data_IF_063753488323
#
_entry.id   IF_063753488323
#
_cell.length_a   1.000
_cell.length_b   1.000
_cell.length_c   1.000
_cell.angle_alpha   90.00
_cell.angle_beta   90.00
_cell.angle_gamma   90.00
#
_symmetry.space_group_name_H-M   'P 1'
#
loop_
_entity.id
_entity.type
_entity.pdbx_description
1 polymer ?
#
# COMPACT_ATOMS: atom_id res chain seq x y z
N UNK A 1 -11.23 96.99 22.70
CA UNK A 1 -11.91 95.85 23.75
C UNK A 1 -12.51 94.85 22.82
N UNK A 2 -11.95 93.92 22.27
CA UNK A 2 -11.89 92.10 22.29
C UNK A 2 -12.86 91.64 23.30
N UNK A 3 -13.39 90.78 22.16
CA UNK A 3 -14.04 89.64 22.51
C UNK A 3 -14.87 88.74 21.68
N UNK A 4 -14.23 87.90 20.95
CA UNK A 4 -14.08 87.22 19.93
C UNK A 4 -14.85 85.97 20.48
N UNK A 5 -16.04 85.45 20.41
CA UNK A 5 -17.03 84.01 20.37
C UNK A 5 -16.37 83.01 19.76
N UNK A 6 -16.01 82.40 20.46
CA UNK A 6 -15.29 81.04 20.33
C UNK A 6 -16.46 79.71 20.43
N UNK A 7 -16.73 79.38 18.78
CA UNK A 7 -17.74 78.69 18.68
C UNK A 7 -16.55 77.11 18.60
N UNK A 8 -17.22 76.44 19.85
CA UNK A 8 -16.62 75.06 20.16
C UNK A 8 -17.46 73.73 19.27
N UNK A 9 -16.73 73.45 17.85
CA UNK A 9 -16.79 72.83 17.46
C UNK A 9 -16.28 71.33 17.78
N UNK A 10 -17.33 70.07 18.59
CA UNK A 10 -17.47 69.00 18.30
C UNK A 10 -17.02 68.20 17.58
N UNK A 11 -16.35 68.01 17.20
CA UNK A 11 -15.71 67.00 16.21
C UNK A 11 -16.02 65.41 16.51
N UNK A 12 -17.08 65.05 16.04
CA UNK A 12 -17.45 63.31 16.06
C UNK A 12 -16.56 62.82 15.28
N UNK A 13 -14.90 62.26 15.69
CA UNK A 13 -14.33 61.27 15.11
C UNK A 13 -15.24 59.96 15.11
N UNK A 14 -15.67 59.43 13.93
CA UNK A 14 -16.22 58.50 13.45
C UNK A 14 -14.76 57.55 13.14
N UNK A 15 -14.33 56.30 14.42
CA UNK A 15 -13.36 55.68 13.95
C UNK A 15 -13.45 54.46 13.45
N UNK A 16 -13.38 54.44 12.53
CA UNK A 16 -13.88 52.88 11.32
C UNK A 16 -12.93 51.79 11.77
N UNK A 17 -13.15 51.53 12.65
CA UNK A 17 -12.70 49.94 12.89
C UNK A 17 -13.08 49.21 11.58
N UNK A 18 -11.99 48.87 11.18
CA UNK A 18 -11.67 47.32 10.26
C UNK A 18 -11.46 46.59 10.84
N UNK A 19 -12.81 45.69 10.99
CA UNK A 19 -12.21 44.32 11.67
C UNK A 19 -11.82 43.67 10.38
N UNK A 20 -10.61 43.57 10.48
CA UNK A 20 -9.74 42.25 9.71
C UNK A 20 -10.45 41.18 10.21
N UNK A 21 -11.23 40.63 9.53
CA UNK A 21 -11.53 38.78 10.26
C UNK A 21 -9.97 38.09 9.47
N UNK A 22 -9.70 37.55 10.41
CA UNK A 22 -8.58 36.43 10.38
C UNK A 22 -9.26 35.51 10.06
N UNK A 23 -9.21 35.41 8.51
CA UNK A 23 -9.29 34.40 7.83
C UNK A 23 -9.13 33.21 8.55
N UNK A 24 -9.73 32.20 9.11
CA UNK A 24 -9.09 31.14 9.60
C UNK A 24 -8.16 29.98 8.93
N UNK A 25 -6.92 29.89 9.82
CA UNK A 25 -5.74 29.00 8.57
C UNK A 25 -6.10 27.91 8.16
N UNK A 26 -7.10 27.42 6.88
CA UNK A 26 -7.23 25.89 6.36
C UNK A 26 -5.75 25.12 7.05
N UNK A 27 -6.67 23.61 7.68
CA UNK A 27 -6.01 22.48 8.31
C UNK A 27 -5.12 22.07 7.31
N UNK A 28 -3.68 22.15 7.97
CA UNK A 28 -2.38 21.34 7.39
C UNK A 28 -2.84 19.81 7.43
N UNK A 29 -2.38 19.06 6.28
CA UNK A 29 -2.81 17.87 6.58
C UNK A 29 -2.17 17.43 5.60
N UNK A 30 -1.65 15.89 6.39
CA UNK A 30 -0.79 14.96 5.45
C UNK A 30 -1.44 13.80 4.98
N UNK A 31 -0.90 13.26 4.36
CA UNK A 31 -1.30 11.47 3.51
C UNK A 31 0.04 11.07 3.33
N UNK A 32 -0.59 9.67 3.46
CA UNK A 32 0.36 8.62 3.23
C UNK A 32 0.79 8.61 1.69
N UNK A 33 0.24 7.66 1.18
CA UNK A 33 0.46 7.92 -0.63
C UNK A 33 -0.59 8.49 -1.62
N UNK A 34 -0.01 8.65 -2.97
CA UNK A 34 -0.32 9.35 -3.96
C UNK A 34 -2.10 9.35 -4.05
N UNK A 35 -2.43 8.41 -4.23
CA UNK A 35 -4.01 8.02 -4.35
C UNK A 35 -4.54 8.52 -3.27
N UNK A 36 -4.33 8.42 -2.08
CA UNK A 36 -5.24 9.37 -0.77
C UNK A 36 -4.78 10.98 -1.29
N UNK A 37 -3.94 11.10 -1.11
CA UNK A 37 -3.22 12.81 -1.37
C UNK A 37 -4.15 13.19 -2.24
N UNK A 38 -4.41 12.61 -3.35
CA UNK A 38 -4.89 13.25 -5.36
C UNK A 38 -6.53 13.15 -4.02
N UNK A 39 -7.14 12.34 -3.97
CA UNK A 39 -8.62 12.30 -2.98
C UNK A 39 -8.74 13.83 -2.25
N UNK A 40 -7.52 13.43 -1.07
CA UNK A 40 -7.29 15.10 0.21
C UNK A 40 -7.67 16.21 -0.91
N UNK A 41 -6.27 16.58 -1.74
CA UNK A 41 -6.21 17.08 -2.91
C UNK A 41 -7.21 17.87 -3.11
N UNK A 42 -8.34 16.70 -3.84
CA UNK A 42 -9.84 17.19 -4.33
C UNK A 42 -10.54 17.81 -3.82
N UNK A 43 -10.67 17.05 -2.12
CA UNK A 43 -11.56 18.19 -1.34
C UNK A 43 -11.54 19.41 -0.84
N UNK A 44 -9.62 19.31 -0.56
CA UNK A 44 -8.87 20.64 -0.30
C UNK A 44 -9.06 21.86 -1.92
N UNK A 45 -9.22 21.28 -2.11
CA UNK A 45 -9.16 22.35 -3.64
C UNK A 45 -9.27 23.99 -3.73
N UNK A 46 -8.79 24.38 -3.92
CA UNK A 46 -8.61 25.98 -4.08
C UNK A 46 -8.94 26.25 -2.15
N UNK A 47 -8.64 25.64 -1.41
CA UNK A 47 -8.16 26.35 -0.12
C UNK A 47 -6.98 26.17 0.60
N UNK A 48 -6.34 24.64 -0.03
CA UNK A 48 -4.94 23.98 0.17
C UNK A 48 -5.08 22.89 -0.47
N UNK A 49 -3.66 22.52 -0.49
CA UNK A 49 -2.83 20.94 -0.56
C UNK A 49 -2.19 20.28 0.23
N UNK A 50 -2.53 18.73 0.56
CA UNK A 50 -1.90 17.67 1.68
C UNK A 50 -0.33 18.03 1.58
N UNK A 51 0.45 17.28 2.63
CA UNK A 51 1.89 16.96 2.13
C UNK A 51 1.32 15.46 2.25
N UNK A 52 2.77 14.66 1.16
CA UNK A 52 2.91 13.75 0.93
C UNK A 52 4.05 13.19 1.63
N UNK A 53 3.58 11.96 2.37
CA UNK A 53 4.90 11.09 3.14
C UNK A 53 5.85 10.25 2.25
N UNK A 54 4.45 9.13 2.18
CA UNK A 54 5.22 8.02 0.66
C UNK A 54 5.56 8.82 -0.61
N UNK A 55 6.72 9.10 -1.15
CA UNK A 55 6.84 9.32 -2.33
C UNK A 55 6.37 8.75 -3.72
N UNK A 56 5.79 9.13 -5.09
CA UNK A 56 5.81 8.46 -5.88
C UNK A 56 7.19 7.83 -6.29
N UNK A 57 7.04 6.28 -7.02
CA UNK A 57 8.19 5.60 -7.69
C UNK A 57 8.43 4.77 -6.41
N UNK A 58 8.30 5.07 -4.93
CA UNK A 58 8.56 4.23 -3.73
C UNK A 58 7.39 3.07 -3.42
N UNK A 59 7.87 2.14 -3.05
CA UNK A 59 6.94 1.36 -2.41
C UNK A 59 6.28 1.76 -1.29
N UNK A 60 5.04 1.66 -0.85
CA UNK A 60 4.52 2.23 0.50
C UNK A 60 4.72 1.01 1.48
N UNK A 61 5.09 -0.54 1.15
CA UNK A 61 5.19 -1.41 1.91
C UNK A 61 6.86 -1.43 2.72
N UNK A 62 7.20 -0.95 2.00
CA UNK A 62 8.52 -0.77 3.03
C UNK A 62 9.71 0.76 2.53
N UNK A 63 9.36 1.56 3.28
CA UNK A 63 9.92 3.11 2.74
C UNK A 63 10.21 3.78 4.21
N UNK A 64 11.50 4.25 3.66
CA UNK A 64 12.49 4.77 4.41
C UNK A 64 12.23 6.45 4.63
N UNK A 65 10.99 7.27 5.69
CA UNK A 65 11.04 8.56 5.60
C UNK A 65 12.11 9.64 5.97
N UNK A 66 11.87 10.67 5.05
CA UNK A 66 12.97 11.57 4.79
C UNK A 66 12.48 12.72 6.34
N UNK A 67 13.98 14.01 6.85
CA UNK A 67 13.24 14.57 7.77
C UNK A 67 12.37 15.43 7.49
N UNK A 68 11.98 15.60 6.00
CA UNK A 68 10.76 16.31 5.98
C UNK A 68 9.37 16.22 6.01
N UNK A 69 9.58 14.72 5.80
CA UNK A 69 7.63 14.43 5.67
C UNK A 69 7.67 13.76 7.27
N UNK A 70 8.56 13.46 8.11
CA UNK A 70 8.24 13.79 9.56
C UNK A 70 8.00 14.80 9.88
N UNK A 71 8.40 16.03 9.67
CA UNK A 71 7.71 17.56 10.07
C UNK A 71 6.76 17.35 8.97
N UNK A 72 5.92 17.12 8.32
CA UNK A 72 4.88 17.17 7.50
C UNK A 72 3.86 16.33 8.55
N UNK A 73 4.27 15.13 9.11
CA UNK A 73 3.36 14.63 9.63
C UNK A 73 3.52 15.29 11.24
N UNK A 74 4.42 16.09 12.01
CA UNK A 74 4.59 16.68 13.52
C UNK A 74 3.80 17.76 13.07
N UNK A 75 3.38 18.66 11.76
CA UNK A 75 2.53 19.53 12.19
C UNK A 75 1.44 19.77 11.59
N UNK A 76 0.90 18.21 11.09
CA UNK A 76 -0.24 18.15 10.43
C UNK A 76 -1.58 18.38 11.47
N UNK A 77 -2.64 18.83 11.79
CA UNK A 77 -3.49 19.29 11.90
C UNK A 77 -4.62 17.57 11.53
N UNK A 78 -4.70 17.25 10.81
CA UNK A 78 -5.17 15.48 10.39
C UNK A 78 -4.53 15.10 9.40
N UNK A 79 -4.24 13.50 9.85
CA UNK A 79 -3.26 12.67 8.99
C UNK A 79 -4.57 11.65 7.90
N UNK A 80 -4.74 11.54 6.68
CA UNK A 80 -5.18 10.80 6.04
C UNK A 80 -4.14 9.57 5.50
N UNK A 81 -4.90 8.25 6.26
CA UNK A 81 -3.87 7.36 5.86
C UNK A 81 -4.17 5.63 5.19
N UNK A 82 -4.21 4.89 4.74
CA UNK A 82 -4.65 3.54 4.65
C UNK A 82 -4.76 3.13 5.66
N UNK A 83 -4.46 2.94 6.57
CA UNK A 83 -4.28 1.86 7.55
C UNK A 83 -2.28 0.79 7.84
N UNK A 84 -2.99 0.42 9.17
CA UNK A 84 -1.50 -0.47 9.41
C UNK A 84 -1.62 -2.17 8.55
N UNK A 85 -2.71 -2.43 8.22
CA UNK A 85 -2.39 -3.22 6.90
C UNK A 85 -1.94 -2.66 5.67
N UNK A 86 -1.45 -1.90 4.89
CA UNK A 86 -0.87 -0.71 4.33
C UNK A 86 0.92 -0.75 4.32
N UNK A 87 0.61 -0.06 5.65
CA UNK A 87 1.56 0.78 6.30
C UNK A 87 2.07 0.53 7.48
N UNK A 88 2.63 -0.92 8.37
CA UNK A 88 2.29 -0.93 9.03
C UNK A 88 3.54 -0.11 10.33
N UNK A 89 5.18 0.07 9.52
CA UNK A 89 5.88 1.31 9.84
C UNK A 89 5.03 2.57 9.87
N UNK A 90 4.45 2.85 9.36
CA UNK A 90 3.98 4.24 9.39
C UNK A 90 2.71 4.17 11.01
N UNK A 91 2.54 3.41 11.13
CA UNK A 91 1.09 3.15 12.91
C UNK A 91 2.42 3.93 13.70
N UNK A 92 3.18 3.13 14.42
CA UNK A 92 4.02 3.74 15.69
C UNK A 92 4.65 5.23 15.16
N UNK A 93 4.97 5.43 13.75
CA UNK A 93 5.69 7.16 13.50
C UNK A 93 4.44 7.89 13.79
N UNK A 94 3.09 7.79 13.27
CA UNK A 94 2.23 8.22 13.39
C UNK A 94 1.64 8.65 14.79
N UNK A 95 1.66 7.72 15.74
CA UNK A 95 1.35 7.62 16.98
C UNK A 95 2.22 8.74 17.37
N UNK A 96 3.46 8.55 17.56
CA UNK A 96 4.92 9.39 17.94
C UNK A 96 4.85 10.99 17.22
N UNK A 97 4.58 11.16 16.56
CA UNK A 97 4.49 12.51 15.55
C UNK A 97 3.19 13.26 15.36
N UNK A 98 2.01 12.47 15.19
CA UNK A 98 0.88 13.51 14.77
C UNK A 98 0.52 13.35 16.17
N UNK A 99 0.62 13.25 17.50
CA UNK A 99 0.01 12.54 18.54
C UNK A 99 -0.99 14.02 18.54
N UNK A 100 -1.20 15.04 18.36
CA UNK A 100 -2.16 15.98 18.34
C UNK A 100 -2.95 16.39 17.40
N UNK A 101 -2.99 15.63 15.94
CA UNK A 101 -3.86 15.70 14.65
C UNK A 101 -5.07 14.27 14.88
N UNK A 102 -6.00 15.13 14.55
CA UNK A 102 -7.21 14.14 13.95
C UNK A 102 -6.31 13.02 12.93
N UNK A 103 -6.15 11.76 13.00
CA UNK A 103 -5.94 10.36 12.33
C UNK A 103 -7.19 9.96 11.60
N UNK A 104 -6.93 9.77 10.63
CA UNK A 104 -8.28 8.75 9.70
C UNK A 104 -7.53 7.46 8.93
N UNK A 105 -7.90 6.24 9.71
CA UNK A 105 -7.53 5.42 8.69
C UNK A 105 -8.85 5.17 7.90
N UNK A 106 -8.34 4.79 6.84
CA UNK A 106 -9.18 4.67 5.35
C UNK A 106 -10.17 3.15 5.44
N UNK A 107 -8.83 2.47 5.62
CA UNK A 107 -9.62 1.20 5.03
C UNK A 107 -10.06 0.28 6.52
N UNK A 108 -10.36 1.08 7.59
CA UNK A 108 -11.44 1.34 8.43
C UNK A 108 -13.09 2.18 8.29
N UNK A 109 -12.94 2.54 7.27
CA UNK A 109 -13.96 3.33 7.02
C UNK A 109 -15.47 2.62 6.56
N UNK A 110 -16.83 2.87 7.06
CA UNK A 110 -17.87 2.57 7.26
C UNK A 110 -18.02 2.21 5.74
N UNK A 111 -18.90 1.32 5.01
CA UNK A 111 -19.23 0.99 3.79
C UNK A 111 -18.54 0.66 2.48
N UNK A 112 -16.88 0.57 2.90
CA UNK A 112 -16.21 0.19 1.91
C UNK A 112 -16.63 -1.40 1.59
N UNK A 113 -16.49 -1.24 0.00
CA UNK A 113 -15.90 -2.63 -0.13
C UNK A 113 -14.31 -3.00 0.06
N UNK A 114 -14.37 -4.53 1.19
CA UNK A 114 -13.82 -4.93 1.56
C UNK A 114 -13.22 -6.60 1.02
N UNK A 115 -12.07 -6.86 0.28
CA UNK A 115 -11.55 -8.03 -0.38
C UNK A 115 -10.62 -8.69 0.87
N UNK A 116 -10.32 -9.68 0.75
CA UNK A 116 -9.10 -10.59 1.63
C UNK A 116 -8.04 -10.54 0.25
N UNK A 117 -7.03 -10.95 1.09
CA UNK A 117 -5.99 -11.48 -0.13
C UNK A 117 -6.29 -12.97 -0.47
N UNK A 118 -5.73 -13.01 -1.80
CA UNK A 118 -5.36 -13.95 -2.49
C UNK A 118 -4.82 -15.02 -2.41
N UNK A 119 -5.02 -16.22 -2.10
CA UNK A 119 -3.82 -17.28 -1.91
C UNK A 119 -3.31 -18.00 -2.78
N UNK A 120 -2.14 -18.36 -2.80
CA UNK A 120 -1.27 -18.85 -4.25
C UNK A 120 -0.83 -17.87 -5.59
N UNK A 121 -0.30 -18.51 -6.57
CA UNK A 121 0.41 -17.71 -7.43
C UNK A 121 -0.36 -17.41 -8.36
N UNK A 122 -1.59 -18.39 -8.92
CA UNK A 122 -2.34 -18.88 -10.27
C UNK A 122 -4.09 -18.46 -9.37
N UNK A 123 -4.39 -17.38 -10.01
CA UNK A 123 -5.79 -17.55 -9.41
C UNK A 123 -6.92 -17.83 -10.55
N UNK A 124 -7.14 -19.43 -10.24
CA UNK A 124 -8.40 -19.95 -10.93
C UNK A 124 -9.61 -19.32 -10.99
N UNK A 125 -10.43 -19.55 -11.78
CA UNK A 125 -11.83 -18.93 -11.96
C UNK A 125 -12.90 -20.33 -11.14
N UNK A 126 -12.49 -20.87 -10.28
CA UNK A 126 -13.26 -21.98 -9.54
C UNK A 126 -12.84 -21.67 -8.04
N UNK A 127 -12.75 -20.84 -7.30
CA UNK A 127 -12.10 -21.18 -5.92
C UNK A 127 -13.84 -20.58 -5.06
N UNK A 128 -14.35 -21.97 -5.61
CA UNK A 128 -15.85 -21.52 -4.62
C UNK A 128 -15.35 -22.85 -3.86
N UNK A 129 -15.14 -22.48 -2.11
CA UNK A 129 -15.37 -23.46 -1.08
C UNK A 129 -14.93 -24.61 -1.01
N UNK A 130 -13.84 -24.70 0.29
CA UNK A 130 -13.97 -25.84 0.94
C UNK A 130 -13.99 -25.46 2.59
N UNK A 131 -15.20 -25.54 3.03
CA UNK A 131 -15.40 -25.85 4.27
C UNK A 131 -14.34 -27.19 4.91
N UNK A 132 -13.75 -27.24 5.79
CA UNK A 132 -12.97 -28.33 6.24
C UNK A 132 -13.69 -29.21 6.84
N UNK A 133 -14.01 -30.17 6.35
CA UNK A 133 -14.72 -31.56 7.24
C UNK A 133 -13.29 -31.82 8.08
N UNK A 134 -13.84 -31.94 9.05
CA UNK A 134 -12.62 -32.80 10.11
C UNK A 134 -12.26 -34.63 10.07
N UNK A 135 -11.26 -34.88 9.36
CA UNK A 135 -10.97 -36.21 9.44
C UNK A 135 -10.16 -36.61 10.97
N UNK A 136 -10.74 -37.33 11.66
CA UNK A 136 -10.23 -37.93 12.79
C UNK A 136 -10.22 -39.31 12.01
N UNK A 137 -8.62 -39.64 11.51
CA UNK A 137 -8.31 -41.14 11.87
C UNK A 137 -7.19 -41.02 12.86
N UNK A 138 -6.83 -42.15 13.49
CA UNK A 138 -6.91 -43.45 14.20
C UNK A 138 -5.80 -44.42 14.27
N UNK A 139 -5.74 -44.56 15.33
CA UNK A 139 -4.81 -45.13 16.56
C UNK A 139 -4.24 -46.47 15.52
N UNK A 140 -3.17 -46.52 15.55
CA UNK A 140 -2.19 -47.75 15.48
C UNK A 140 -0.60 -47.48 15.87
N UNK A 141 -0.39 -48.05 16.97
CA UNK A 141 0.71 -48.84 18.09
C UNK A 141 1.75 -49.64 16.89
N UNK A 142 2.73 -49.67 17.34
CA UNK A 142 3.44 -50.90 17.56
C UNK A 142 5.36 -50.67 17.63
N UNK A 143 5.79 -51.96 18.32
CA UNK A 143 7.47 -51.57 18.94
C UNK A 143 8.55 -52.00 18.02
N UNK A 144 9.38 -51.48 18.32
CA UNK A 144 10.87 -52.02 18.96
C UNK A 144 11.43 -53.09 17.41
N UNK A 145 12.51 -53.02 16.91
CA UNK A 145 13.50 -53.58 16.73
C UNK A 145 14.38 -53.42 15.67
N UNK A 146 16.07 -53.47 16.04
CA UNK A 146 16.45 -54.29 14.97
C UNK A 146 18.48 -53.72 15.28
N UNK A 147 18.92 -54.70 15.53
CA UNK A 147 20.20 -54.43 15.95
C UNK A 147 21.48 -54.55 14.84
N UNK A 148 22.19 -54.08 14.93
CA UNK A 148 23.76 -54.27 14.44
C UNK A 148 24.03 -54.45 12.97
N UNK A 149 24.91 -54.25 11.90
CA UNK A 149 26.04 -54.39 11.08
C UNK A 149 27.06 -53.95 11.15
N UNK A 150 27.84 -54.49 11.44
CA UNK A 150 29.66 -54.45 11.26
C UNK A 150 29.91 -54.12 9.99
N UNK A 151 30.76 -53.84 9.52
CA UNK A 151 31.95 -53.80 9.05
C UNK A 151 33.65 -53.38 9.18
N UNK A 152 33.95 -54.15 9.34
CA UNK A 152 35.81 -53.72 9.32
C UNK A 152 36.28 -52.72 8.67
N UNK A 153 37.39 -52.71 8.83
CA UNK A 153 38.88 -51.71 8.41
C UNK A 153 39.26 -51.90 6.31
N UNK A 154 39.83 -50.85 6.01
CA UNK A 154 41.50 -50.79 5.87
C UNK A 154 42.31 -49.62 5.79
N UNK A 155 43.63 -49.67 5.99
CA UNK A 155 44.78 -48.85 6.66
C UNK A 155 44.79 -47.79 5.19
N UNK A 156 45.26 -46.92 5.10
CA UNK A 156 46.44 -46.06 5.82
C UNK A 156 47.08 -45.27 5.36
N UNK A 157 48.12 -45.04 6.05
CA UNK A 157 49.12 -43.42 6.48
C UNK A 157 48.94 -42.42 7.16
N UNK A 158 49.81 -41.98 7.48
CA UNK A 158 51.22 -42.11 8.60
C UNK A 158 51.51 -40.79 9.32
N UNK A 159 52.20 -40.84 10.13
CA UNK A 159 52.76 -39.45 10.76
C UNK A 159 52.43 -38.79 12.01
N UNK A 160 52.77 -38.79 13.36
CA UNK A 160 53.89 -38.40 14.21
C UNK A 160 54.56 -37.16 14.30
N UNK A 161 53.74 -36.58 15.30
CA UNK A 161 54.75 -36.03 16.35
C UNK A 161 54.11 -34.98 17.20
N UNK A 162 54.29 -35.20 18.59
CA UNK A 162 54.42 -33.83 19.51
C UNK A 162 54.03 -33.57 20.34
N UNK A 163 53.86 -34.03 21.60
CA UNK A 163 54.40 -33.08 22.85
C UNK A 163 53.24 -31.44 23.47
N UNK A 164 53.62 -31.52 24.32
CA UNK A 164 53.31 -31.75 25.48
C UNK A 164 52.03 -31.12 26.49
N UNK A 165 51.51 -31.27 27.26
CA UNK A 165 50.70 -30.66 28.32
C UNK A 165 51.50 -29.09 28.84
N UNK A 166 50.70 -28.57 29.43
CA UNK A 166 51.02 -27.83 30.94
C UNK A 166 49.79 -26.63 30.63
N UNK A 167 48.35 -26.83 31.85
CA UNK A 167 48.48 -26.71 33.19
C UNK A 167 48.22 -24.84 33.07
N UNK A 168 46.94 -24.94 33.45
CA UNK A 168 46.10 -23.71 34.54
C UNK A 168 46.34 -22.34 34.96
N UNK A 169 46.01 -21.46 34.67
CA UNK A 169 45.54 -20.61 35.84
C UNK A 169 44.16 -19.98 35.35
N UNK A 170 43.41 -18.90 36.30
CA UNK A 170 42.66 -18.65 36.26
C UNK A 170 42.21 -17.27 35.44
N UNK A 171 40.98 -17.17 35.71
CA UNK A 171 40.34 -16.29 35.31
C UNK A 171 39.31 -15.51 34.44
N UNK A 172 37.95 -15.31 34.91
CA UNK A 172 37.10 -14.42 34.30
C UNK A 172 36.39 -14.77 32.76
N UNK A 173 34.72 -15.26 32.76
CA UNK A 173 33.69 -14.69 33.76
C UNK A 173 33.09 -14.18 32.94
N UNK A 174 32.08 -15.37 32.26
CA UNK A 174 30.62 -15.01 30.93
C UNK A 174 30.04 -16.12 31.12
N UNK A 175 28.37 -15.56 31.91
CA UNK A 175 27.32 -16.66 32.03
C UNK A 175 26.96 -16.70 30.51
N UNK A 176 27.24 -17.88 29.83
CA UNK A 176 26.33 -18.22 28.78
C UNK A 176 25.03 -18.90 28.91
N UNK A 177 23.89 -18.64 29.15
CA UNK A 177 22.54 -18.78 28.91
C UNK A 177 22.02 -19.77 27.68
N UNK A 178 22.36 -20.90 27.63
CA UNK A 178 21.51 -21.47 26.45
C UNK A 178 19.86 -21.14 26.50
N UNK A 179 20.22 -20.15 25.18
CA UNK A 179 18.47 -20.28 24.85
C UNK A 179 18.16 -20.73 24.28
N UNK A 180 17.52 -21.73 24.17
CA UNK A 180 16.97 -22.71 22.61
C UNK A 180 16.78 -22.17 21.45
N UNK A 181 17.54 -22.12 20.54
CA UNK A 181 16.97 -21.83 19.17
C UNK A 181 15.76 -22.89 18.70
N UNK A 182 14.11 -22.53 19.22
CA UNK A 182 13.46 -22.38 17.91
C UNK A 182 13.54 -21.95 16.98
N UNK A 183 13.88 -22.55 15.58
CA UNK A 183 13.51 -21.69 14.68
C UNK A 183 12.20 -21.94 14.25
N UNK A 184 11.70 -20.67 14.09
CA UNK A 184 10.01 -20.47 13.87
C UNK A 184 10.68 -19.81 11.93
N UNK A 185 10.60 -21.05 11.43
CA UNK A 185 10.25 -20.97 9.76
C UNK A 185 8.63 -20.05 10.19
N UNK A 186 9.37 -19.08 9.43
CA UNK A 186 7.71 -17.65 9.20
C UNK A 186 7.32 -18.29 7.90
N UNK A 187 6.53 -19.09 7.19
CA UNK A 187 5.13 -18.90 6.38
C UNK A 187 4.88 -17.91 6.67
N UNK A 188 5.11 -16.74 6.05
CA UNK A 188 3.76 -15.40 6.05
C UNK A 188 2.54 -16.01 4.75
N UNK A 189 1.78 -16.60 5.70
CA UNK A 189 0.79 -16.59 4.68
C UNK A 189 -0.03 -14.88 5.17
N UNK A 190 0.04 -14.30 4.76
CA UNK A 190 -0.86 -12.93 4.58
C UNK A 190 -2.10 -13.08 5.09
N UNK A 191 -2.48 -13.64 6.62
CA UNK A 191 -3.97 -13.30 6.73
C UNK A 191 -4.45 -11.58 7.03
N UNK A 192 -5.42 -11.61 6.57
CA UNK A 192 -6.06 -10.22 6.67
C UNK A 192 -7.08 -9.92 5.16
N UNK A 193 -6.95 -8.77 5.38
CA UNK A 193 -7.69 -7.40 4.01
C UNK A 193 -6.59 -7.12 3.06
N UNK A 194 -7.31 -7.50 1.79
CA UNK A 194 -6.10 -6.99 0.87
C UNK A 194 -5.73 -5.17 0.88
N UNK A 195 -4.98 -4.07 1.20
CA UNK A 195 -4.79 -3.26 1.89
C UNK A 195 -5.00 -2.00 0.41
N UNK A 196 -4.80 -2.44 -0.70
CA UNK A 196 -5.14 -2.21 -1.86
C UNK A 196 -6.80 -1.62 -2.47
N UNK A 197 -7.44 -0.87 -0.86
CA UNK A 197 -8.78 -0.84 -1.41
C UNK A 197 -8.81 0.30 -2.14
N UNK A 198 -7.70 1.36 -2.35
CA UNK A 198 -8.07 2.52 -3.54
C UNK A 198 -8.44 2.11 -4.74
N UNK A 199 -7.95 0.96 -5.11
CA UNK A 199 -7.40 0.30 -6.49
C UNK A 199 -9.13 0.33 -6.97
N UNK A 200 -10.39 0.19 -6.03
CA UNK A 200 -11.79 0.40 -5.82
C UNK A 200 -12.65 1.96 -6.00
N UNK A 201 -12.47 2.27 -6.91
CA UNK A 201 -13.46 3.74 -7.30
C UNK A 201 -14.70 3.95 -6.27
N UNK A 202 -15.60 3.11 -6.12
CA UNK A 202 -16.39 3.09 -5.33
C UNK A 202 -15.83 3.61 -4.01
N UNK A 203 -14.66 2.92 -3.47
CA UNK A 203 -14.17 3.22 -2.35
C UNK A 203 -13.47 4.44 -2.11
N UNK A 204 -13.13 5.01 -3.14
CA UNK A 204 -12.60 6.48 -2.99
C UNK A 204 -13.40 7.28 -3.05
N UNK A 205 -15.04 6.72 -3.46
CA UNK A 205 -16.11 7.87 -3.55
C UNK A 205 -16.75 8.11 -1.86
N UNK A 206 -16.10 6.70 -1.11
CA UNK A 206 -16.92 6.88 0.07
C UNK A 206 -15.86 7.45 0.74
N UNK A 207 -14.42 7.60 0.47
CA UNK A 207 -13.14 8.52 1.40
C UNK A 207 -13.51 10.36 0.82
N UNK A 208 -13.93 10.28 -0.52
CA UNK A 208 -14.11 12.19 -0.56
C UNK A 208 -15.00 12.43 0.60
N UNK A 209 -16.43 11.71 0.72
CA UNK A 209 -17.55 11.68 1.93
C UNK A 209 -16.92 11.96 2.80
N UNK A 210 -15.99 11.15 4.04
CA UNK A 210 -15.75 11.12 4.93
C UNK A 210 -14.04 11.96 5.11
N UNK A 211 -13.77 12.34 4.00
CA UNK A 211 -12.18 13.37 4.06
C UNK A 211 -12.82 14.45 4.22
N UNK A 212 -14.37 14.90 3.15
CA UNK A 212 -15.06 16.49 3.68
C UNK A 212 -15.78 16.44 4.69
N UNK A 213 -16.51 15.72 5.33
CA UNK A 213 -16.51 15.65 6.57
C UNK A 213 -15.87 16.03 7.71
N UNK A 214 -15.10 15.14 7.95
CA UNK A 214 -13.71 15.12 8.78
C UNK A 214 -13.17 16.91 8.66
N UNK A 215 -12.80 17.54 7.52
CA UNK A 215 -12.37 18.40 7.08
C UNK A 215 -13.33 19.68 7.30
N UNK A 216 -14.68 19.53 7.28
CA UNK A 216 -15.28 20.32 7.77
C UNK A 216 -16.36 20.46 9.31
N UNK A 217 -14.97 19.51 9.84
CA UNK A 217 -15.53 19.18 11.56
C UNK A 217 -14.29 20.30 11.81
N UNK A 218 -13.00 20.14 11.23
CA UNK A 218 -11.81 20.91 12.08
C UNK A 218 -12.03 22.29 11.34
N UNK A 219 -12.46 22.75 9.96
CA UNK A 219 -12.73 24.32 9.25
C UNK A 219 -14.31 24.43 8.81
N UNK A 220 -15.08 24.82 10.15
CA UNK A 220 -16.31 25.06 9.95
C UNK A 220 -16.56 25.59 8.54
N UNK A 221 -15.84 27.16 8.59
CA UNK A 221 -15.65 28.32 7.93
C UNK A 221 -16.07 27.78 6.26
N UNK A 222 -14.96 26.48 5.84
CA UNK A 222 -14.58 26.56 5.05
C UNK A 222 -15.88 25.01 4.56
N UNK A 223 -16.64 24.54 5.63
CA UNK A 223 -17.15 22.88 5.50
C UNK A 223 -18.15 23.17 4.01
N UNK A 224 -19.01 23.90 3.36
CA UNK A 224 -19.65 23.91 2.24
C UNK A 224 -18.89 23.48 1.27
N UNK A 225 -17.39 24.17 1.29
CA UNK A 225 -16.94 24.21 -0.16
C UNK A 225 -16.52 22.65 -0.03
N UNK A 226 -15.59 21.97 1.05
CA UNK A 226 -15.07 20.90 1.31
C UNK A 226 -16.08 19.79 0.86
N UNK A 227 -17.44 19.76 0.98
CA UNK A 227 -18.84 18.94 1.05
C UNK A 227 -18.84 19.07 -0.86
N UNK A 228 -19.04 19.83 -1.59
CA UNK A 228 -18.82 20.19 -2.87
C UNK A 228 -18.05 19.96 -3.26
N UNK A 229 -16.92 20.41 -3.24
CA UNK A 229 -15.43 19.22 -3.59
C UNK A 229 -15.37 17.87 -3.75
N UNK A 230 -16.30 17.47 -2.98
CA UNK A 230 -16.47 15.91 -2.51
C UNK A 230 -17.59 15.35 -3.63
N UNK A 231 -18.58 15.97 -3.74
CA UNK A 231 -19.50 15.74 -4.80
C UNK A 231 -19.13 15.89 -5.71
N UNK A 232 -18.37 16.73 -6.55
CA UNK A 232 -17.52 17.38 -7.56
C UNK A 232 -16.57 15.70 -8.06
N UNK A 233 -15.37 15.71 -7.03
CA UNK A 233 -14.95 14.37 -6.72
C UNK A 233 -15.49 13.30 -7.57
N UNK A 234 -16.56 13.24 -6.50
CA UNK A 234 -17.64 11.45 -6.70
C UNK A 234 -18.10 11.57 -8.19
N UNK A 235 -18.49 12.72 -8.86
CA UNK A 235 -19.14 12.59 -10.09
C UNK A 235 -17.73 12.77 -11.07
N UNK A 236 -16.34 13.17 -10.81
CA UNK A 236 -15.19 13.03 -11.92
C UNK A 236 -15.09 11.46 -11.78
N UNK A 237 -14.61 10.74 -10.57
CA UNK A 237 -14.33 9.21 -10.35
C UNK A 237 -15.77 8.62 -11.24
N UNK A 238 -16.77 8.91 -11.34
CA UNK A 238 -17.61 8.29 -12.14
C UNK A 238 -17.94 8.31 -13.52
N UNK A 239 -17.12 9.53 -14.27
CA UNK A 239 -16.96 9.47 -15.33
C UNK A 239 -15.54 8.93 -15.86
N UNK A 240 -14.79 8.86 -15.27
CA UNK A 240 -13.29 7.83 -15.51
C UNK A 240 -13.62 6.50 -15.47
N UNK A 241 -15.00 6.63 -14.44
CA UNK A 241 -15.09 4.80 -14.38
C UNK A 241 -15.84 3.99 -15.80
N UNK A 242 -16.85 5.23 -16.26
CA UNK A 242 -17.40 4.91 -17.44
C UNK A 242 -16.40 5.17 -18.67
N UNK A 243 -15.30 5.69 -18.11
CA UNK A 243 -13.93 6.03 -19.73
C UNK A 243 -13.57 4.86 -19.24
N UNK A 244 -12.93 3.87 -18.34
CA UNK A 244 -12.21 3.14 -18.09
C UNK A 244 -13.27 1.85 -18.99
N UNK A 245 -14.25 1.50 -18.49
CA UNK A 245 -15.21 0.68 -18.83
C UNK A 245 -15.33 0.58 -20.41
N UNK A 246 -15.44 1.53 -21.04
CA UNK A 246 -15.11 1.55 -22.33
C UNK A 246 -14.06 1.30 -23.02
N UNK A 247 -12.75 1.63 -22.48
CA UNK A 247 -11.96 1.41 -23.01
C UNK A 247 -11.08 -0.56 -22.81
N UNK A 248 -11.35 -0.84 -21.47
CA UNK A 248 -11.14 -1.94 -21.02
C UNK A 248 -12.23 -3.07 -22.22
N UNK A 249 -13.68 -2.58 -22.44
CA UNK A 249 -14.47 -3.55 -23.52
C UNK A 249 -13.88 -3.49 -24.74
N UNK A 250 -13.21 -2.15 -24.83
CA UNK A 250 -13.19 -2.49 -26.53
C UNK A 250 -12.34 -3.00 -26.77
N UNK A 251 -11.06 -3.28 -25.61
CA UNK A 251 -9.96 -4.37 -25.75
C UNK A 251 -10.32 -6.25 -25.46
N UNK A 252 -11.39 -6.18 -25.37
CA UNK A 252 -11.81 -7.80 -25.35
C UNK A 252 -11.96 -8.36 -24.17
N UNK A 253 -11.42 -9.77 -23.86
CA UNK A 253 -10.72 -10.07 -23.16
C UNK A 253 -9.80 -10.40 -23.30
N UNK A 254 -8.78 -10.07 -22.07
CA UNK A 254 -7.22 -9.98 -21.43
C UNK A 254 -6.86 -10.94 -20.41
N UNK A 255 -6.34 -12.19 -21.09
CA UNK A 255 -5.47 -12.98 -20.31
C UNK A 255 -3.81 -12.23 -20.02
N UNK A 256 -3.93 -11.35 -18.40
CA UNK A 256 -2.67 -11.08 -17.88
C UNK A 256 -2.61 -11.51 -16.72
N UNK A 257 -1.19 -11.26 -16.94
CA UNK A 257 -0.30 -11.51 -14.83
C UNK A 257 0.29 -10.15 -14.92
N UNK A 258 0.13 -9.68 -13.51
CA UNK A 258 0.46 -8.95 -12.52
C UNK A 258 1.97 -9.22 -12.04
N UNK A 259 2.62 -8.54 -11.73
CA UNK A 259 3.78 -8.37 -11.06
C UNK A 259 3.86 -8.70 -9.46
N UNK A 260 2.81 -7.54 -8.45
CA UNK A 260 2.21 -8.13 -8.14
C UNK A 260 0.76 -7.71 -7.77
N UNK A 261 0.48 -8.41 -6.31
CA UNK A 261 -1.49 -9.17 -5.86
C UNK A 261 -1.55 -7.52 -5.25
N UNK A 262 -1.82 -6.73 -6.19
CA UNK A 262 -2.83 -5.17 -5.89
C UNK A 262 -4.12 -4.61 -6.53
N UNK A 263 -4.28 -5.61 -7.96
CA UNK A 263 -5.49 -5.13 -8.57
C UNK A 263 -6.65 -5.88 -8.54
N UNK A 264 -6.77 -6.24 -7.23
CA UNK A 264 -7.63 -7.50 -7.30
C UNK A 264 -9.51 -6.48 -7.02
N UNK A 265 -9.03 -5.35 -6.18
CA UNK A 265 -10.14 -4.43 -6.24
C UNK A 265 -10.46 -3.82 -7.38
N UNK A 266 -9.33 -3.21 -8.86
CA UNK A 266 -10.11 -3.03 -9.72
C UNK A 266 -10.51 -4.30 -11.11
N UNK A 267 -9.90 -5.16 -10.63
CA UNK A 267 -10.09 -6.53 -11.30
C UNK A 267 -11.80 -6.45 -10.82
N UNK A 268 -12.36 -6.77 -9.93
CA UNK A 268 -13.72 -7.07 -9.12
C UNK A 268 -14.95 -5.67 -9.56
N UNK A 269 -14.19 -4.27 -9.90
CA UNK A 269 -14.86 -3.33 -10.08
C UNK A 269 -14.97 -3.43 -11.63
N UNK A 270 -14.06 -3.61 -12.63
CA UNK A 270 -14.26 -3.46 -14.02
C UNK A 270 -14.71 -5.04 -14.93
N UNK A 271 -14.63 -6.25 -13.62
CA UNK A 271 -14.93 -7.62 -14.45
C UNK A 271 -13.64 -7.91 -15.43
N UNK A 272 -12.56 -7.72 -14.93
CA UNK A 272 -11.53 -8.38 -15.45
C UNK A 272 -10.48 -9.32 -13.95
N UNK A 273 -9.72 -10.24 -14.44
CA UNK A 273 -9.17 -11.04 -13.75
C UNK A 273 -7.86 -11.31 -14.21
N UNK A 274 -6.56 -10.87 -13.44
CA UNK A 274 -5.36 -11.86 -13.41
C UNK A 274 -5.21 -12.83 -13.58
N UNK A 275 -4.55 -13.46 -13.94
CA UNK A 275 -4.65 -15.50 -14.13
C UNK A 275 -3.36 -15.47 -13.17
N UNK A 276 -2.64 -14.79 -12.69
CA UNK A 276 -1.86 -14.92 -11.44
C UNK A 276 -1.12 -13.25 -11.34
N UNK A 277 -0.15 -13.53 -9.97
CA UNK A 277 0.55 -12.18 -9.51
C UNK A 277 2.57 -13.27 -9.49
N UNK A 278 3.55 -12.53 -9.85
CA UNK A 278 4.66 -13.01 -9.80
C UNK A 278 4.94 -12.87 -8.32
N UNK A 279 4.61 -11.70 -7.66
CA UNK A 279 4.76 -11.72 -6.25
C UNK A 279 4.06 -11.83 -5.44
N UNK A 280 3.45 -11.86 -4.05
CA UNK A 280 2.06 -11.42 -2.79
C UNK A 280 2.47 -10.27 -2.62
N UNK A 281 4.04 -9.90 -2.29
CA UNK A 281 3.93 -8.24 -1.63
C UNK A 281 4.96 -7.60 -2.54
N UNK A 282 4.89 -6.33 -2.70
CA UNK A 282 5.69 -5.78 -3.33
C UNK A 282 7.81 -5.66 -2.70
N UNK A 283 6.92 -5.65 -0.93
CA UNK A 283 8.19 -5.66 -0.19
C UNK A 283 9.23 -6.73 -0.36
N UNK A 284 9.17 -8.25 -1.20
CA UNK A 284 9.28 -9.31 -0.73
C UNK A 284 10.08 -10.04 -2.40
N UNK A 285 11.15 -10.19 -2.87
CA UNK A 285 11.43 -10.93 -3.63
C UNK A 285 10.82 -12.45 -4.07
N UNK A 286 10.00 -12.26 -5.25
CA UNK A 286 9.65 -13.74 -5.20
C UNK A 286 10.72 -15.23 -5.48
N UNK A 287 9.92 -16.13 -5.34
CA UNK A 287 11.18 -17.50 -4.76
C UNK A 287 10.97 -18.02 -6.09
N UNK A 288 11.78 -18.78 -6.53
CA UNK A 288 12.32 -19.63 -7.80
C UNK A 288 11.45 -20.45 -8.15
N UNK A 289 10.52 -21.34 -7.20
CA UNK A 289 9.69 -22.01 -7.81
C UNK A 289 7.97 -20.96 -7.75
N UNK A 290 8.28 -20.14 -7.60
CA UNK A 290 6.94 -19.28 -7.47
C UNK A 290 7.25 -18.66 -9.06
N UNK A 291 8.12 -18.39 -9.37
CA UNK A 291 9.09 -17.49 -10.87
C UNK A 291 8.39 -18.95 -12.09
N UNK A 292 8.79 -20.05 -11.72
CA UNK A 292 8.87 -21.57 -12.39
C UNK A 292 6.95 -21.56 -12.70
N UNK A 293 5.99 -21.75 -11.67
CA UNK A 293 4.66 -21.49 -11.00
C UNK A 293 4.01 -20.25 -12.48
N UNK A 294 4.31 -19.02 -12.29
CA UNK A 294 4.15 -18.30 -12.89
C UNK A 294 3.99 -18.20 -14.77
N UNK A 295 5.50 -19.09 -14.92
CA UNK A 295 6.10 -19.24 -16.51
C UNK A 295 5.43 -20.55 -17.08
N UNK A 296 4.52 -21.25 -16.11
CA UNK A 296 4.29 -22.29 -16.34
C UNK A 296 2.70 -22.06 -16.96
N UNK A 297 2.19 -21.01 -16.12
CA UNK A 297 1.20 -20.28 -16.27
C UNK A 297 0.65 -19.68 -17.89
N UNK A 298 1.50 -18.83 -17.69
CA UNK A 298 1.74 -17.95 -18.63
C UNK A 298 2.02 -18.72 -20.17
N UNK A 299 2.54 -19.99 -20.40
CA UNK A 299 2.61 -20.89 -21.49
C UNK A 299 1.25 -21.42 -21.49
N UNK A 300 0.89 -21.95 -20.98
CA UNK A 300 -0.46 -22.66 -20.49
C UNK A 300 -1.76 -22.35 -20.68
N UNK A 301 -2.33 -21.31 -20.59
CA UNK A 301 -2.65 -20.33 -20.84
C UNK A 301 -2.94 -19.22 -22.43
N UNK A 302 -1.13 -19.21 -22.52
CA UNK A 302 -1.23 -18.36 -23.51
C UNK A 302 -1.69 -17.03 -22.98
N UNK A 303 -1.31 -16.77 -22.04
CA UNK A 303 -1.42 -15.02 -21.53
C UNK A 303 -0.96 -14.26 -22.28
N UNK A 304 -1.69 -12.96 -23.18
CA UNK A 304 -0.92 -12.17 -24.01
C UNK A 304 -0.18 -10.97 -23.20
N UNK A 305 -0.38 -10.40 -21.61
CA UNK A 305 0.02 -9.78 -21.25
C UNK A 305 0.74 -10.19 -20.05
N UNK A 306 2.22 -9.90 -19.71
CA UNK A 306 3.07 -9.93 -18.19
C UNK A 306 3.48 -8.27 -17.41
N UNK A 307 2.59 -7.96 -16.50
CA UNK A 307 3.06 -6.38 -16.59
C UNK A 307 4.09 -6.46 -15.14
N UNK A 308 4.86 -5.63 -15.53
CA UNK A 308 5.98 -5.40 -14.16
C UNK A 308 5.10 -3.78 -13.87
N UNK A 309 5.74 -2.98 -12.84
CA UNK A 309 5.36 -1.77 -12.26
C UNK A 309 6.76 -0.72 -12.19
N UNK A 310 6.92 0.44 -12.03
CA UNK A 310 8.10 1.09 -12.20
C UNK A 310 9.00 1.02 -10.66
N UNK A 311 8.19 0.28 -10.19
CA UNK A 311 9.36 0.39 -8.61
C UNK A 311 10.15 -1.28 -8.86
N UNK A 312 9.85 -1.99 -9.81
CA UNK A 312 10.12 -3.00 -9.64
C UNK A 312 11.76 -3.27 -10.92
N UNK A 313 12.42 -4.49 -10.76
CA UNK A 313 13.12 -4.80 -11.34
C UNK A 313 12.53 -5.78 -12.77
N UNK A 314 12.27 -5.03 -13.60
CA UNK A 314 11.98 -5.76 -14.92
C UNK A 314 12.57 -7.14 -15.57
N UNK A 315 13.92 -7.48 -15.37
CA UNK A 315 14.37 -8.46 -15.10
C UNK A 315 13.85 -9.93 -15.03
N UNK A 316 12.71 -9.79 -14.22
CA UNK A 316 12.09 -10.90 -13.66
C UNK A 316 11.14 -11.03 -14.59
N UNK A 317 9.96 -10.14 -14.72
CA UNK A 317 8.93 -10.14 -16.21
C UNK A 317 10.34 -10.75 -17.87
N UNK A 318 11.15 -9.95 -17.94
CA UNK A 318 11.69 -10.75 -18.78
C UNK A 318 12.07 -12.13 -18.80
N UNK A 319 12.36 -12.80 -17.40
CA UNK A 319 12.64 -13.99 -17.19
C UNK A 319 11.17 -14.80 -17.74
N UNK A 320 9.96 -14.21 -16.83
CA UNK A 320 8.80 -14.90 -16.73
C UNK A 320 8.05 -14.97 -18.42
N UNK A 321 8.53 -14.38 -19.23
CA UNK A 321 7.81 -13.79 -20.48
C UNK A 321 8.75 -14.66 -21.68
N UNK A 322 10.20 -15.36 -21.01
CA UNK A 322 10.87 -16.18 -22.06
C UNK A 322 10.66 -17.11 -22.47
N UNK A 323 10.54 -17.41 -24.05
CA UNK A 323 10.11 -18.38 -24.86
C UNK A 323 8.93 -18.40 -25.10
N UNK A 324 7.87 -17.18 -24.60
CA UNK A 324 6.29 -17.52 -24.62
C UNK A 324 6.12 -16.25 -25.90
N UNK A 325 4.42 -16.04 -26.35
CA UNK A 325 4.44 -14.66 -27.15
C UNK A 325 4.21 -13.75 -26.47
N UNK A 326 4.04 -13.84 -24.79
CA UNK A 326 3.43 -12.83 -24.18
C UNK A 326 4.02 -11.34 -24.45
N UNK A 327 3.69 -10.56 -23.75
CA UNK A 327 4.19 -9.12 -23.90
C UNK A 327 4.51 -8.56 -22.98
N UNK A 328 5.52 -7.93 -22.19
CA UNK A 328 5.81 -7.16 -21.04
C UNK A 328 5.55 -5.75 -21.12
N UNK A 329 4.40 -5.09 -20.36
CA UNK A 329 3.94 -3.95 -20.07
C UNK A 329 4.32 -3.57 -18.67
N UNK A 330 3.84 -2.26 -18.39
CA UNK A 330 4.22 -1.53 -17.39
C UNK A 330 2.69 -1.43 -16.79
N UNK A 331 2.09 -1.43 -15.31
CA UNK A 331 1.00 -0.89 -15.04
C UNK A 331 1.79 -0.51 -13.56
N UNK A 332 0.53 0.73 -13.17
CA UNK A 332 1.21 1.29 -11.79
C UNK A 332 -0.17 1.49 -10.98
N UNK A 333 -0.06 0.98 -9.61
CA UNK A 333 -0.73 0.78 -8.85
C UNK A 333 -0.77 2.48 -8.11
N UNK A 334 -0.21 2.79 -8.01
CA UNK A 334 0.48 3.96 -7.02
C UNK A 334 0.75 5.62 -8.07
N UNK A 335 0.17 5.09 -9.33
CA UNK A 335 0.62 6.72 -10.63
C UNK A 335 2.02 7.12 -10.52
N UNK A 336 2.76 6.65 -10.29
CA UNK A 336 4.19 7.71 -10.43
C UNK A 336 4.11 8.59 -11.52
N UNK A 337 3.66 8.20 -12.76
CA UNK A 337 4.14 9.10 -13.74
C UNK A 337 2.85 10.10 -13.80
N UNK A 338 2.07 10.00 -13.00
CA UNK A 338 0.75 10.98 -12.82
C UNK A 338 1.31 12.22 -11.85
N UNK A 339 0.93 13.61 -12.52
CA UNK A 339 0.71 14.63 -11.14
C UNK A 339 0.34 14.76 -10.50
N UNK A 340 0.75 14.93 -9.04
CA UNK A 340 0.17 14.36 -8.00
C UNK A 340 -0.89 16.01 -7.65
N UNK A 341 -2.34 16.30 -7.28
CA UNK A 341 -3.34 16.75 -7.00
C UNK A 341 -4.73 16.29 -7.75
N UNK A 342 -5.64 17.19 -7.60
CA UNK A 342 -7.05 17.51 -7.77
C UNK A 342 -7.28 16.43 -8.58
N UNK A 343 -6.96 16.29 -9.64
CA UNK A 343 -7.44 15.24 -10.81
C UNK A 343 -6.56 14.19 -10.91
N UNK A 344 -5.52 13.94 -9.69
CA UNK A 344 -5.02 12.80 -9.67
C UNK A 344 -5.69 11.09 -9.54
N UNK A 345 -6.54 11.48 -9.28
CA UNK A 345 -7.20 10.23 -8.62
C UNK A 345 -8.61 9.51 -9.92
N UNK A 346 -8.80 10.34 -10.46
CA UNK A 346 -9.69 10.29 -12.18
C UNK A 346 -8.83 9.47 -12.88
N UNK A 347 -7.43 10.55 -13.12
CA UNK A 347 -6.38 10.13 -14.11
C UNK A 347 -5.95 8.66 -13.69
N UNK A 348 -5.48 8.14 -12.74
CA UNK A 348 -5.35 6.72 -11.96
C UNK A 348 -6.13 5.88 -12.17
N UNK A 349 -7.42 5.83 -12.24
CA UNK A 349 -8.39 4.90 -13.19
C UNK A 349 -7.62 4.87 -14.63
N UNK A 350 -8.19 5.69 -15.02
CA UNK A 350 -7.83 5.95 -16.36
C UNK A 350 -6.64 5.65 -17.19
N UNK A 351 -5.48 5.55 -16.68
CA UNK A 351 -3.87 5.11 -16.53
C UNK A 351 -4.12 3.44 -16.69
N UNK A 352 -4.50 2.83 -15.74
CA UNK A 352 -4.51 1.85 -14.96
C UNK A 352 -5.25 0.90 -16.09
N UNK A 353 -6.83 1.46 -16.37
CA UNK A 353 -7.25 0.69 -17.58
C UNK A 353 -6.61 0.74 -19.14
N UNK A 354 -5.75 2.20 -19.29
CA UNK A 354 -5.32 2.16 -20.83
C UNK A 354 -3.81 1.50 -20.74
N UNK A 355 -3.03 1.10 -19.89
CA UNK A 355 -2.17 0.25 -19.77
C UNK A 355 -2.51 -0.96 -20.03
N UNK A 356 -3.59 -1.70 -19.51
CA UNK A 356 -4.18 -3.34 -19.38
C UNK A 356 -4.65 -3.32 -20.89
N UNK A 357 -5.42 -2.36 -21.69
CA UNK A 357 -5.87 -2.26 -22.87
C UNK A 357 -5.05 -2.39 -23.58
N UNK A 358 -3.78 -1.23 -23.87
CA UNK A 358 -2.99 -1.09 -24.78
C UNK A 358 -2.06 -2.82 -24.89
N UNK A 359 -1.80 -3.64 -23.96
CA UNK A 359 -1.29 -4.17 -23.74
C UNK A 359 -1.62 -5.66 -24.87
N UNK A 360 -2.77 -5.53 -24.78
CA UNK A 360 -3.63 -6.69 -25.01
C UNK A 360 -3.66 -6.62 -26.69
N UNK A 361 -3.52 -4.94 -27.30
CA UNK A 361 -3.57 -4.76 -28.86
C UNK A 361 -2.35 -5.14 -29.85
#
# INVERSE_FOLDING_TARGET
>A
MSMTSERSLIGCALALTVASGAAAEVPRVATDIAPVHGLVARVMDGLGEPDLVVQPGASPHDYSMRPSEARALEQADAVFWIGPALEPWLDETIDTLASDALVVELLDAPGLVTLEFREGAVFDDHDHDHGGEAHADGDHAHDEDHADHDHEDHADHGHEDGHDEHASHDGEGHDEAHADHAGHDHGHAHDGLDPHAWLDPENGKIWLELIAEELATLDPENAETYRANATAGQGEIDAAVSEARETLASAGEIEFVVFHDAYHYFENRFGISASGAISLSDASDPSPARIEEVRDRVRDLGVACVFSEPQFNQSVVETVTEGTEARAAVIDPIGFELEVGPDFYPALIRSIAEDIAGCAS
#
